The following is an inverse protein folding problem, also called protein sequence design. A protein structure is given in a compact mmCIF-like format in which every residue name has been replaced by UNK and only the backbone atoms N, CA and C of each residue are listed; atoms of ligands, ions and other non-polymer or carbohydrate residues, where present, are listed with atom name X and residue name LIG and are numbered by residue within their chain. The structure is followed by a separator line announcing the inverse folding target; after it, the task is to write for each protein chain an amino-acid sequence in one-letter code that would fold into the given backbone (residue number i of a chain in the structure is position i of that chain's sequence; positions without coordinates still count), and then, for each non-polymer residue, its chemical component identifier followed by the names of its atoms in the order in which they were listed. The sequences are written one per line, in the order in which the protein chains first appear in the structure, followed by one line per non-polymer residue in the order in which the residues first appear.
data_IF_319346509228
#
_entry.id   IF_319346509228
#
_cell.length_a   1.000
_cell.length_b   1.000
_cell.length_c   1.000
_cell.angle_alpha   90.00
_cell.angle_beta   90.00
_cell.angle_gamma   90.00
#
_symmetry.space_group_name_H-M   'P 1'
#
loop_
_entity.id
_entity.type
_entity.pdbx_description
1 polymer ?
#
# COMPACT_ATOMS: atom_id res chain seq x y z
N UNK A 1 14.72 14.99 -11.65
CA UNK A 1 14.09 14.05 -11.55
C UNK A 1 13.10 14.35 -11.25
N UNK A 2 11.98 14.62 -11.72
CA UNK A 2 10.54 15.01 -10.79
C UNK A 2 10.02 14.07 -10.00
N UNK A 3 9.64 14.15 -8.91
CA UNK A 3 8.60 13.60 -7.75
C UNK A 3 7.41 13.76 -7.90
N UNK A 4 6.37 12.78 -7.63
CA UNK A 4 4.73 12.55 -7.71
C UNK A 4 4.69 12.27 -6.23
N UNK A 5 3.61 13.04 -5.86
CA UNK A 5 2.93 12.21 -4.56
C UNK A 5 1.92 11.31 -4.48
N UNK A 6 1.54 10.38 -4.84
CA UNK A 6 0.50 9.51 -4.52
C UNK A 6 -0.33 9.26 -3.47
N UNK A 7 -1.40 9.74 -3.22
CA UNK A 7 -2.30 9.79 -2.08
C UNK A 7 -2.68 8.47 -2.14
N UNK A 8 -2.71 7.13 -0.68
CA UNK A 8 -2.78 6.07 -0.61
C UNK A 8 -4.11 5.88 0.82
N UNK A 9 -5.17 5.69 0.18
CA UNK A 9 -6.07 5.64 0.69
C UNK A 9 -6.74 3.95 0.64
N UNK A 10 -6.20 3.26 1.64
CA UNK A 10 -6.78 1.44 2.00
C UNK A 10 -7.45 1.08 3.19
N UNK A 11 -8.83 1.03 2.61
CA UNK A 11 -9.86 0.27 3.79
C UNK A 11 -10.13 -1.27 3.81
N UNK A 12 -9.57 -2.37 4.67
CA UNK A 12 -10.11 -3.72 4.10
C UNK A 12 -11.52 -4.18 3.89
N UNK A 13 -12.00 -2.96 5.07
CA UNK A 13 -13.97 -2.96 5.04
C UNK A 13 -14.07 -3.47 3.50
N UNK A 14 -13.88 -2.36 3.24
CA UNK A 14 -14.65 -2.25 1.60
C UNK A 14 -14.26 -3.31 0.47
N UNK A 15 -13.40 -3.91 0.95
CA UNK A 15 -12.59 -5.09 0.22
C UNK A 15 -13.26 -7.01 0.68
N UNK A 16 -14.52 -6.46 1.71
CA UNK A 16 -14.89 -7.84 1.90
C UNK A 16 -14.47 -8.46 3.52
N UNK A 17 -13.06 -7.99 3.87
CA UNK A 17 -12.06 -8.38 5.13
C UNK A 17 -13.16 -8.30 6.37
N UNK A 18 -12.81 -9.49 6.74
CA UNK A 18 -13.56 -9.42 8.15
C UNK A 18 -13.86 -8.21 9.07
N UNK A 19 -14.39 -8.09 9.98
CA UNK A 19 -14.29 -6.52 11.08
C UNK A 19 -13.72 -7.19 12.26
N UNK A 20 -12.84 -6.62 12.60
CA UNK A 20 -12.28 -7.35 14.10
C UNK A 20 -10.89 -8.80 13.87
N UNK A 21 -10.65 -8.53 12.81
CA UNK A 21 -9.54 -9.70 12.16
C UNK A 21 -8.43 -8.52 12.06
N UNK A 22 -7.01 -9.07 11.66
CA UNK A 22 -6.40 -8.26 11.73
C UNK A 22 -5.57 -8.80 10.81
N UNK A 23 -4.78 -8.28 9.80
CA UNK A 23 -3.91 -8.28 8.57
C UNK A 23 -2.98 -7.90 8.66
N UNK A 24 -1.84 -8.50 8.38
CA UNK A 24 -0.12 -7.67 7.94
C UNK A 24 -0.50 -6.98 6.74
N UNK A 25 -0.42 -5.55 6.72
CA UNK A 25 -0.87 -4.96 5.25
C UNK A 25 0.64 -4.34 5.06
N UNK A 26 0.84 -4.58 3.92
CA UNK A 26 2.39 -4.30 3.25
C UNK A 26 2.32 -3.16 1.82
N UNK A 27 2.58 -2.07 2.30
CA UNK A 27 2.90 -0.97 1.16
C UNK A 27 3.99 -1.10 0.62
N UNK A 28 4.51 -1.41 -0.59
CA UNK A 28 5.87 -1.60 -1.66
C UNK A 28 5.83 -0.52 -2.65
N UNK A 29 6.58 0.32 -2.95
CA UNK A 29 6.77 1.27 -3.93
C UNK A 29 8.59 0.45 -4.76
N UNK A 30 8.12 0.56 -5.80
CA UNK A 30 8.88 0.39 -7.07
C UNK A 30 9.18 1.26 -7.86
N UNK A 31 10.04 2.09 -7.86
CA UNK A 31 10.45 3.29 -8.65
C UNK A 31 11.65 3.63 -9.62
N UNK A 32 12.38 4.57 -10.14
CA UNK A 32 13.73 5.03 -10.54
C UNK A 32 14.75 4.68 -9.77
N UNK A 33 14.08 5.29 -8.43
CA UNK A 33 15.06 4.80 -7.26
C UNK A 33 15.40 3.46 -6.56
N UNK A 34 14.68 2.68 -7.16
CA UNK A 34 14.64 0.75 -6.43
C UNK A 34 13.30 1.11 -5.62
N UNK A 35 13.13 -0.43 -4.86
CA UNK A 35 12.15 -1.09 -4.34
C UNK A 35 12.09 -0.49 -2.79
N UNK A 36 11.22 -0.11 -2.25
CA UNK A 36 11.10 0.00 -0.88
C UNK A 36 9.68 -0.20 -0.31
N UNK A 37 9.67 -0.92 0.74
CA UNK A 37 8.57 -0.71 1.59
C UNK A 37 8.49 0.59 2.60
N UNK A 38 7.69 1.09 2.10
CA UNK A 38 6.65 2.22 3.08
C UNK A 38 5.54 2.21 3.74
N UNK A 39 5.29 1.10 3.95
CA UNK A 39 4.64 0.85 5.34
C UNK A 39 4.62 -0.74 5.51
N UNK A 40 4.57 -1.22 6.48
CA UNK A 40 4.84 -2.59 7.01
C UNK A 40 4.06 -3.05 8.62
N UNK A 41 2.81 -3.40 9.03
CA UNK A 41 2.47 -2.99 10.15
C UNK A 41 0.65 -4.34 10.21
N UNK A 42 0.89 -4.67 11.12
CA UNK A 42 -0.58 -5.09 11.43
C UNK A 42 -1.60 -4.22 11.58
N UNK A 43 -2.83 -4.32 11.14
CA UNK A 43 -3.84 -3.69 10.89
C UNK A 43 -5.41 -4.51 11.38
N UNK A 44 -6.27 -3.75 12.46
CA UNK A 44 -7.67 -4.11 12.11
C UNK A 44 -8.46 -3.82 10.64
N UNK A 45 -9.06 -4.70 10.33
CA UNK A 45 -9.73 -4.68 9.35
C UNK A 45 -11.03 -3.40 9.03
N UNK A 46 -11.11 -2.97 10.11
CA UNK A 46 -11.96 -1.35 10.52
C UNK A 46 -11.36 -0.48 10.46
N UNK A 47 -9.79 -0.11 10.15
CA UNK A 47 -8.94 0.80 10.04
C UNK A 47 -8.75 0.66 8.91
N UNK A 48 -8.90 1.94 8.20
CA UNK A 48 -8.28 2.76 6.98
C UNK A 48 -6.47 2.62 6.82
N UNK A 49 -5.67 2.48 6.13
CA UNK A 49 -4.36 2.97 6.13
C UNK A 49 -4.34 3.94 4.86
N UNK A 50 -3.95 5.39 5.70
CA UNK A 50 -4.21 6.66 4.90
C UNK A 50 -2.41 7.09 4.94
N UNK A 51 -2.09 6.82 4.30
CA UNK A 51 -0.78 7.77 3.31
C UNK A 51 -0.31 8.50 2.40
N UNK A 52 0.34 8.72 2.46
CA UNK A 52 0.99 9.22 1.06
C UNK A 52 2.57 8.83 0.54
N UNK A 53 2.96 8.02 -0.70
CA UNK A 53 3.92 8.27 -0.87
C UNK A 53 4.30 8.83 -2.06
N UNK A 54 5.58 9.31 -2.19
CA UNK A 54 6.57 9.42 -3.10
C UNK A 54 6.71 8.75 -4.10
N UNK A 55 6.80 9.09 -5.12
CA UNK A 55 7.31 7.93 -6.55
C UNK A 55 8.10 8.89 -7.29
N UNK A 56 9.24 8.65 -8.05
CA UNK A 56 10.06 9.26 -9.13
C UNK A 56 9.99 8.32 -10.07
N UNK A 57 9.84 8.84 -11.63
CA UNK A 57 9.97 8.48 -12.82
C UNK A 57 8.73 7.06 -13.12
N UNK A 58 9.15 6.12 -13.49
CA UNK A 58 8.20 4.63 -13.55
C UNK A 58 8.04 4.60 -12.45
N UNK A 59 6.61 4.21 -11.66
CA UNK A 59 6.35 3.63 -10.96
C UNK A 59 5.63 2.72 -10.79
N UNK A 60 5.60 1.21 -9.89
CA UNK A 60 4.57 0.83 -9.74
C UNK A 60 4.38 0.83 -8.20
N UNK A 61 3.29 0.44 -7.57
CA UNK A 61 2.51 0.71 -6.12
C UNK A 61 1.83 -0.67 -5.98
N UNK A 62 2.43 -1.45 -4.54
CA UNK A 62 2.30 -2.87 -4.61
C UNK A 62 1.50 -2.98 -3.30
N UNK A 63 0.21 -3.22 -3.07
CA UNK A 63 -0.74 -3.42 -1.54
C UNK A 63 -0.48 -4.85 -1.50
N UNK A 64 0.13 -5.52 -0.41
CA UNK A 64 -0.09 -7.11 -0.01
C UNK A 64 -1.09 -7.10 1.46
N UNK A 65 -1.46 -8.32 1.93
CA UNK A 65 -2.13 -8.36 2.61
C UNK A 65 -1.59 -10.13 3.37
N UNK A 66 -1.43 -9.93 4.74
CA UNK A 66 -0.65 -11.47 4.93
C UNK A 66 0.47 -12.19 3.84
N UNK A 67 1.11 -11.28 3.25
CA UNK A 67 1.93 -11.20 2.60
C UNK A 67 1.83 -12.05 0.89
N UNK A 68 0.21 -11.97 0.88
CA UNK A 68 -0.28 -12.09 -0.46
C UNK A 68 -0.26 -10.79 -1.60
N UNK A 69 0.24 -10.95 -2.76
CA UNK A 69 -0.13 -9.61 -3.65
C UNK A 69 -1.46 -9.15 -3.61
N UNK A 70 -2.30 -8.08 -2.69
CA UNK A 70 -3.43 -7.95 -3.07
C UNK A 70 -4.16 -6.89 -4.43
N UNK A 71 -3.31 -5.78 -4.64
CA UNK A 71 -3.53 -4.94 -6.08
C UNK A 71 -2.09 -4.45 -6.19
N UNK A 72 -2.12 -4.32 -7.32
CA UNK A 72 -0.67 -3.48 -7.82
C UNK A 72 -1.10 -2.35 -9.49
N UNK A 73 -0.32 -1.54 -9.06
CA UNK A 73 -0.38 0.00 -10.90
C UNK A 73 0.61 0.74 -10.39
N UNK A 74 0.52 1.63 -11.66
CA UNK A 74 1.29 1.84 -12.27
C UNK A 74 0.42 3.76 -11.88
N UNK A 75 0.38 4.49 -11.37
CA UNK A 75 0.24 5.56 -11.00
C UNK A 75 0.18 6.56 -12.20
#
# INVERSE_FOLDING_TARGET
LGGRTIPINFNPADHGFLRGQEYRFELVVIDDNGQRTVVDRVVPADRAVNTSVQVHGRAEIQISLNGQLFTAWSP
#
